data_IF_402652742905
#
_entry.id   IF_402652742905
#
_cell.length_a   1.000
_cell.length_b   1.000
_cell.length_c   1.000
_cell.angle_alpha   90.00
_cell.angle_beta   90.00
_cell.angle_gamma   90.00
#
_symmetry.space_group_name_H-M   'P 1'
#
loop_
_entity.id
_entity.type
_entity.pdbx_description
1 polymer ?
#
# COMPACT_ATOMS: atom_id res chain seq x y z
N UNK A 1 -69.92 1.54 -12.64
CA UNK A 1 -69.27 0.74 -13.03
C UNK A 1 -67.96 1.88 -13.86
N UNK A 2 -68.06 3.03 -14.41
CA UNK A 2 -67.39 3.91 -14.51
C UNK A 2 -65.34 4.53 -13.87
N UNK A 3 -66.47 4.69 -12.54
CA UNK A 3 -65.39 4.67 -11.08
C UNK A 3 -64.24 3.63 -10.52
N UNK A 4 -64.90 2.55 -11.27
CA UNK A 4 -63.90 1.11 -10.44
C UNK A 4 -63.25 0.47 -11.43
N UNK A 5 -62.94 1.21 -12.81
CA UNK A 5 -62.56 0.98 -14.02
C UNK A 5 -61.54 1.97 -14.09
N UNK A 6 -61.60 3.54 -13.67
CA UNK A 6 -60.80 4.66 -13.23
C UNK A 6 -59.72 3.98 -12.15
N UNK A 7 -60.08 3.52 -11.18
CA UNK A 7 -59.25 3.66 -10.15
C UNK A 7 -58.50 2.21 -10.04
N UNK A 8 -59.04 0.89 -10.87
CA UNK A 8 -58.32 0.17 -11.39
C UNK A 8 -56.92 0.35 -12.63
N UNK A 9 -57.32 1.39 -13.41
CA UNK A 9 -56.19 1.30 -14.44
C UNK A 9 -55.34 2.57 -13.49
N UNK A 10 -55.83 3.56 -13.02
CA UNK A 10 -54.71 4.33 -11.72
C UNK A 10 -54.09 3.47 -10.58
N UNK A 11 -54.35 2.30 -10.27
CA UNK A 11 -54.02 1.29 -9.67
C UNK A 11 -52.83 0.73 -10.21
N UNK A 12 -53.04 0.52 -11.39
CA UNK A 12 -52.65 -0.31 -12.70
C UNK A 12 -51.10 0.45 -12.63
N UNK A 13 -51.43 1.69 -13.06
CA UNK A 13 -50.61 2.43 -13.38
C UNK A 13 -49.54 3.25 -12.66
N UNK A 14 -50.00 2.94 -11.07
CA UNK A 14 -49.08 3.42 -10.06
C UNK A 14 -48.46 2.33 -9.64
N UNK A 15 -48.29 1.31 -9.91
CA UNK A 15 -47.93 -0.08 -9.55
C UNK A 15 -46.69 -0.46 -10.63
N UNK A 16 -47.26 0.29 -11.98
CA UNK A 16 -46.08 -0.09 -12.93
C UNK A 16 -44.98 1.36 -12.44
N UNK A 17 -45.29 2.87 -12.04
CA UNK A 17 -44.45 3.76 -11.25
C UNK A 17 -43.63 3.16 -10.22
N UNK A 18 -43.75 2.12 -9.47
CA UNK A 18 -43.44 1.67 -8.60
C UNK A 18 -42.56 0.97 -8.53
N UNK A 19 -42.66 -0.26 -9.35
CA UNK A 19 -41.31 -1.50 -10.55
C UNK A 19 -40.52 -0.56 -10.98
N UNK A 20 -40.62 0.57 -12.04
CA UNK A 20 -40.22 1.16 -12.26
C UNK A 20 -38.81 2.03 -11.50
N UNK A 21 -39.02 2.38 -10.37
CA UNK A 21 -38.74 3.27 -9.58
C UNK A 21 -37.64 2.40 -8.62
N UNK A 22 -37.92 0.75 -8.65
CA UNK A 22 -37.06 -0.17 -7.78
C UNK A 22 -36.33 -0.36 -8.52
N UNK A 23 -36.76 -0.51 -9.72
CA UNK A 23 -35.59 -1.23 -11.05
C UNK A 23 -34.40 -0.10 -11.12
N UNK A 24 -34.72 0.93 -11.33
CA UNK A 24 -33.81 2.71 -11.52
C UNK A 24 -33.17 2.08 -10.03
N UNK A 25 -33.19 2.15 -8.75
CA UNK A 25 -32.98 2.53 -7.77
C UNK A 25 -31.85 1.14 -7.77
N UNK A 26 -32.15 0.05 -8.16
CA UNK A 26 -31.40 -1.52 -8.28
C UNK A 26 -30.49 -0.95 -8.87
N UNK A 27 -30.80 -0.59 -10.37
CA UNK A 27 -29.57 -0.65 -11.30
C UNK A 27 -28.77 0.68 -10.86
N UNK A 28 -29.27 1.51 -10.43
CA UNK A 28 -27.91 2.81 -9.73
C UNK A 28 -26.99 1.98 -8.65
N UNK A 29 -27.71 1.24 -7.50
CA UNK A 29 -27.07 0.94 -7.00
C UNK A 29 -26.25 -0.55 -7.38
N UNK A 30 -26.14 -0.88 -8.22
CA UNK A 30 -25.37 -2.14 -9.25
C UNK A 30 -23.90 -1.11 -9.76
N UNK A 31 -24.51 0.16 -10.32
CA UNK A 31 -23.67 0.53 -10.81
C UNK A 31 -22.68 0.73 -10.14
N UNK A 32 -22.91 1.71 -8.84
CA UNK A 32 -22.20 1.50 -7.53
C UNK A 32 -21.55 0.34 -7.03
N UNK A 33 -22.23 -0.66 -7.03
CA UNK A 33 -21.35 -1.69 -6.67
C UNK A 33 -20.28 -2.45 -7.29
N UNK A 34 -20.07 -2.06 -8.33
CA UNK A 34 -18.92 -2.75 -9.25
C UNK A 34 -17.65 -2.27 -9.30
N UNK A 35 -16.39 -2.60 -8.88
CA UNK A 35 -15.80 -1.84 -8.76
C UNK A 35 -14.31 -2.60 -9.94
N UNK A 36 -13.30 -2.33 -10.04
CA UNK A 36 -12.27 -3.22 -10.74
C UNK A 36 -10.76 -2.37 -10.17
N UNK A 37 -10.22 -3.54 -10.51
CA UNK A 37 -8.54 -3.30 -9.72
C UNK A 37 -7.68 -3.98 -11.08
N UNK A 38 -6.78 -3.35 -10.86
CA UNK A 38 -6.05 -3.23 -11.52
C UNK A 38 -4.71 -5.02 -11.00
N UNK A 39 -4.39 -5.78 -12.33
CA UNK A 39 -3.78 -6.84 -12.36
C UNK A 39 -2.76 -7.12 -11.01
N UNK A 40 -1.93 -6.33 -10.98
CA UNK A 40 -0.71 -5.97 -9.74
C UNK A 40 -1.04 -5.45 -8.60
N UNK A 41 -2.96 -4.87 -7.95
CA UNK A 41 -3.41 -4.42 -7.40
C UNK A 41 -4.51 -5.31 -6.60
N UNK A 42 -4.31 -5.08 -5.11
CA UNK A 42 -5.47 -5.72 -4.27
C UNK A 42 -6.10 -4.87 -3.62
N UNK A 43 -7.20 -4.76 -3.35
CA UNK A 43 -8.23 -4.24 -3.01
C UNK A 43 -8.64 -4.70 -1.12
N UNK A 44 -8.28 -3.71 -0.21
CA UNK A 44 -8.49 -4.25 1.28
C UNK A 44 -9.74 -3.27 1.37
N UNK A 45 -10.93 -4.52 1.55
CA UNK A 45 -12.36 -4.49 1.69
C UNK A 45 -12.52 -4.38 3.24
N UNK A 46 -13.11 -3.67 3.47
CA UNK A 46 -14.01 -3.20 5.07
C UNK A 46 -15.40 -3.34 4.82
N UNK A 47 -15.80 -3.97 6.09
CA UNK A 47 -17.35 -4.28 6.38
C UNK A 47 -17.35 -3.67 7.30
N UNK A 48 -18.34 -2.29 7.43
CA UNK A 48 -18.56 -1.78 8.52
C UNK A 48 -17.51 -1.28 9.33
N UNK A 49 -16.15 -0.65 8.88
CA UNK A 49 -15.28 -0.67 9.65
C UNK A 49 -14.17 -1.87 9.97
N UNK A 50 -14.95 -3.28 9.84
CA UNK A 50 -13.89 -4.38 10.01
C UNK A 50 -13.23 -4.94 9.42
N UNK A 51 -12.22 -5.04 9.30
CA UNK A 51 -11.80 -6.15 7.88
C UNK A 51 -12.18 -7.23 7.18
N UNK A 52 -12.56 -7.38 6.24
CA UNK A 52 -13.43 -8.51 5.76
C UNK A 52 -12.57 -9.18 4.72
N UNK A 53 -12.12 -9.32 4.04
CA UNK A 53 -11.00 -9.45 3.09
C UNK A 53 -9.97 -8.97 1.96
N UNK A 54 -9.31 -9.43 1.28
CA UNK A 54 -8.60 -9.05 0.03
C UNK A 54 -9.52 -9.29 -1.42
N UNK A 55 -9.85 -8.25 -2.13
CA UNK A 55 -10.20 -8.96 -3.03
C UNK A 55 -9.05 -8.04 -4.28
N UNK A 56 -8.87 -9.56 -4.95
CA UNK A 56 -7.43 -9.45 -6.38
C UNK A 56 -8.01 -8.77 -7.34
N UNK A 57 -7.12 -8.58 -8.15
CA UNK A 57 -6.93 -8.39 -9.70
C UNK A 57 -8.47 -8.42 -10.33
N UNK A 58 -9.13 -7.15 -11.30
CA UNK A 58 -10.42 -7.73 -11.78
C UNK A 58 -11.81 -6.94 -11.38
N UNK A 59 -12.39 -7.61 -11.94
CA UNK A 59 -13.98 -6.85 -11.64
C UNK A 59 -14.30 -7.72 -10.51
N UNK A 60 -14.81 -6.78 -9.01
CA UNK A 60 -15.09 -7.20 -8.06
C UNK A 60 -16.77 -6.56 -7.21
N UNK A 61 -17.39 -7.11 -6.55
CA UNK A 61 -18.69 -6.55 -6.04
C UNK A 61 -18.62 -6.22 -4.72
N UNK A 62 -18.75 -4.72 -4.26
CA UNK A 62 -18.88 -4.16 -3.10
C UNK A 62 -20.56 -3.91 -2.33
N UNK A 63 -20.64 -4.16 -1.67
CA UNK A 63 -21.87 -3.64 -0.90
C UNK A 63 -22.20 -1.86 -0.76
N UNK A 64 -22.39 -1.36 -1.62
CA UNK A 64 -22.27 0.09 -1.12
C UNK A 64 -23.14 0.31 -0.20
N UNK A 65 -22.65 1.59 0.76
CA UNK A 65 -23.25 1.84 2.41
C UNK A 65 -22.56 0.63 3.51
N UNK A 66 -22.54 -0.44 3.16
CA UNK A 66 -21.59 -1.57 4.10
C UNK A 66 -20.45 -1.89 3.71
N UNK A 67 -20.03 -2.00 2.69
CA UNK A 67 -17.99 -2.51 2.81
C UNK A 67 -18.14 -0.82 1.95
N UNK A 68 -16.69 -0.83 2.36
CA UNK A 68 -15.60 0.41 1.73
C UNK A 68 -14.33 0.00 1.44
N UNK A 69 -13.84 0.52 0.28
CA UNK A 69 -12.21 -0.25 0.18
C UNK A 69 -11.40 0.97 0.62
N UNK A 70 -10.58 0.65 1.61
CA UNK A 70 -9.67 1.09 2.52
C UNK A 70 -8.69 1.60 1.60
N UNK A 71 -8.11 0.97 0.75
CA UNK A 71 -6.99 1.08 0.15
C UNK A 71 -7.13 -0.23 -0.91
N UNK A 72 -5.96 0.84 -2.27
CA UNK A 72 -5.79 -0.69 -3.20
C UNK A 72 -4.30 -0.19 -2.96
N UNK A 73 -3.40 -2.07 -2.83
CA UNK A 73 -2.08 -1.73 -2.73
C UNK A 73 -1.55 -2.46 -3.81
N UNK A 74 -0.36 -1.79 -4.81
CA UNK A 74 0.43 -2.42 -5.62
C UNK A 74 1.40 -3.61 -4.98
N UNK A 75 1.70 -4.61 -5.62
CA UNK A 75 2.18 -5.80 -5.01
C UNK A 75 3.45 -5.89 -6.17
N UNK A 76 4.06 -4.44 -7.32
CA UNK A 76 4.92 -4.98 -8.07
C UNK A 76 5.82 -4.11 -6.82
N UNK A 77 7.64 -4.21 -7.37
CA UNK A 77 8.90 -3.92 -6.69
C UNK A 77 8.87 -2.38 -6.83
N UNK A 78 8.93 -1.77 -6.03
CA UNK A 78 8.73 -0.51 -5.58
C UNK A 78 10.24 0.07 -5.03
N UNK A 79 10.46 1.06 -5.34
CA UNK A 79 11.99 1.90 -5.15
C UNK A 79 11.76 3.33 -4.57
N UNK A 80 12.57 3.17 -2.96
CA UNK A 80 12.70 4.17 -2.44
C UNK A 80 14.01 4.42 -2.13
N UNK A 81 14.09 5.91 -2.36
CA UNK A 81 15.80 6.26 -2.09
C UNK A 81 15.73 7.16 -0.66
N UNK A 82 16.67 6.91 0.02
CA UNK A 82 16.82 7.41 1.20
C UNK A 82 18.23 8.16 1.18
N UNK A 83 19.02 9.01 2.29
CA UNK A 83 20.17 9.75 2.68
C UNK A 83 20.43 9.31 4.15
N UNK A 84 21.68 9.35 3.90
CA UNK A 84 22.31 10.02 5.30
C UNK A 84 23.39 11.08 5.35
N UNK A 85 22.47 12.02 6.01
CA UNK A 85 23.57 13.43 5.97
C UNK A 85 24.46 13.02 7.28
N UNK A 86 25.77 14.29 7.01
CA UNK A 86 26.67 13.97 8.14
C UNK A 86 26.61 13.17 9.13
N UNK A 87 26.41 11.97 8.63
CA UNK A 87 26.79 10.61 9.39
C UNK A 87 28.02 10.04 9.81
N UNK A 88 28.81 10.11 11.06
CA UNK A 88 30.01 9.72 11.33
C UNK A 88 30.35 8.43 11.16
N UNK A 89 31.37 7.88 10.77
CA UNK A 89 32.21 6.92 10.62
C UNK A 89 32.78 6.20 11.63
N UNK A 90 33.00 5.31 12.15
CA UNK A 90 33.67 4.51 13.27
C UNK A 90 35.06 5.46 13.26
N UNK A 91 35.42 5.70 12.37
CA UNK A 91 36.79 6.48 12.55
C UNK A 91 36.94 7.95 12.46
N UNK A 92 35.08 8.65 13.14
CA UNK A 92 34.87 9.87 12.88
C UNK A 92 35.01 10.42 11.81
N UNK A 93 35.07 10.18 10.74
CA UNK A 93 34.83 10.98 9.30
C UNK A 93 33.81 11.17 9.24
N UNK A 94 32.87 12.35 8.70
CA UNK A 94 31.81 12.73 8.53
C UNK A 94 31.02 12.12 7.38
N UNK A 95 30.43 11.74 6.84
CA UNK A 95 30.38 11.11 5.26
C UNK A 95 28.50 11.16 4.93
N UNK A 96 27.95 11.57 3.43
CA UNK A 96 26.86 11.55 2.85
C UNK A 96 26.81 10.90 2.27
N UNK A 97 25.82 9.74 2.40
CA UNK A 97 25.61 8.40 1.67
C UNK A 97 23.79 8.10 1.32
N UNK A 98 23.80 8.15 -0.05
CA UNK A 98 22.65 7.86 -0.95
C UNK A 98 22.28 6.61 -1.12
N UNK A 99 21.39 5.66 -0.54
CA UNK A 99 21.22 4.85 -0.99
C UNK A 99 19.71 4.53 -1.67
N UNK A 100 19.52 3.14 -2.06
CA UNK A 100 18.06 2.71 -2.50
C UNK A 100 17.62 1.69 -1.88
N UNK A 101 16.39 1.46 -2.08
CA UNK A 101 15.98 0.02 -1.47
C UNK A 101 14.97 -0.33 -2.44
N UNK A 102 15.05 -1.34 -2.64
CA UNK A 102 13.94 -2.67 -3.70
C UNK A 102 13.28 -3.31 -2.59
N UNK A 103 11.42 -2.96 -2.67
CA UNK A 103 11.01 -3.43 -1.72
C UNK A 103 9.87 -3.64 -2.67
N UNK A 104 8.71 -5.15 -1.75
CA UNK A 104 7.45 -5.46 -2.35
C UNK A 104 6.89 -6.08 -0.92
N UNK A 105 5.07 -5.81 -1.50
CA UNK A 105 4.03 -6.13 -0.63
C UNK A 105 4.17 -7.58 -0.66
N UNK A 106 3.97 -8.53 0.03
CA UNK A 106 3.82 -10.11 -0.15
C UNK A 106 2.55 -10.08 0.69
N UNK A 107 2.35 -9.20 1.56
CA UNK A 107 1.07 -9.76 2.41
C UNK A 107 0.27 -8.25 2.62
N UNK A 108 -0.65 -7.71 1.77
CA UNK A 108 -0.97 -6.22 1.71
C UNK A 108 -2.17 -6.79 3.17
N UNK A 109 -2.46 -7.28 3.33
CA UNK A 109 -3.39 -7.56 5.02
C UNK A 109 -2.61 -6.57 6.24
N UNK A 110 -1.21 -7.27 6.57
CA UNK A 110 -0.24 -6.76 7.66
C UNK A 110 0.04 -5.33 6.85
N UNK A 111 0.34 -5.03 5.90
CA UNK A 111 1.32 -3.93 5.76
C UNK A 111 -0.62 -2.79 5.56
N UNK A 112 -1.24 -2.72 5.67
CA UNK A 112 -2.67 -1.74 5.35
C UNK A 112 -2.91 -1.62 6.93
N UNK A 113 -3.13 -2.86 7.55
CA UNK A 113 -3.74 -2.92 9.27
C UNK A 113 -2.89 -2.80 10.38
N UNK A 114 -1.65 -2.91 10.13
CA UNK A 114 -0.49 -2.69 10.96
C UNK A 114 0.11 -1.68 11.00
N UNK A 115 0.17 -1.00 9.40
CA UNK A 115 0.98 0.11 9.40
C UNK A 115 0.46 1.69 8.98
N UNK A 116 0.08 2.46 9.00
CA UNK A 116 -0.76 3.66 8.78
C UNK A 116 0.01 4.26 7.21
N UNK A 117 1.38 4.16 7.08
CA UNK A 117 1.80 4.90 6.22
C UNK A 117 3.45 3.92 5.91
N UNK A 118 3.45 2.76 5.26
CA UNK A 118 4.34 1.40 5.36
C UNK A 118 5.59 2.02 4.46
N UNK A 119 5.34 2.99 3.19
CA UNK A 119 6.52 3.51 2.52
C UNK A 119 6.99 4.57 3.31
N UNK A 120 6.17 5.75 4.08
CA UNK A 120 7.49 6.58 4.95
C UNK A 120 7.89 5.79 5.63
N UNK A 121 7.18 4.62 6.42
CA UNK A 121 8.06 3.32 7.80
C UNK A 121 9.23 3.04 7.08
N UNK A 122 9.08 2.35 6.16
CA UNK A 122 10.69 1.97 5.35
C UNK A 122 11.53 2.60 4.91
N UNK A 123 11.43 4.40 4.72
CA UNK A 123 12.00 5.25 4.32
C UNK A 123 12.64 6.19 5.92
N UNK A 124 11.81 6.00 6.92
CA UNK A 124 12.52 6.13 8.03
C UNK A 124 13.39 4.64 8.72
N UNK A 125 13.35 3.40 8.85
CA UNK A 125 13.85 2.16 9.48
C UNK A 125 14.90 2.29 8.12
N UNK A 126 15.21 2.59 6.79
CA UNK A 126 16.16 2.53 6.33
C UNK A 126 17.23 3.33 6.16
N UNK A 127 16.46 4.89 6.57
CA UNK A 127 17.46 5.67 7.07
C UNK A 127 18.25 5.95 8.30
N UNK A 128 17.46 5.40 9.49
CA UNK A 128 18.09 4.90 10.66
C UNK A 128 19.33 3.49 10.95
N UNK A 129 18.53 2.33 9.97
CA UNK A 129 19.41 1.55 9.91
C UNK A 129 21.04 1.58 9.21
N UNK A 130 20.66 2.65 7.92
CA UNK A 130 21.82 3.00 7.33
C UNK A 130 22.71 4.18 8.07
N UNK A 131 22.57 4.58 9.04
CA UNK A 131 23.11 5.73 9.84
C UNK A 131 23.83 4.37 11.21
N UNK A 132 22.99 3.31 11.78
CA UNK A 132 23.95 2.90 12.18
C UNK A 132 25.03 1.63 11.80
N UNK A 133 24.40 1.28 10.28
CA UNK A 133 25.53 0.75 9.36
C UNK A 133 26.58 1.36 9.43
N UNK A 134 26.53 2.43 8.89
CA UNK A 134 27.87 3.35 8.56
C UNK A 134 28.39 4.11 10.32
N UNK A 135 27.63 4.18 11.30
CA UNK A 135 28.76 4.35 12.64
C UNK A 135 29.60 2.76 13.06
N UNK A 136 28.82 1.83 12.53
CA UNK A 136 30.01 0.24 12.83
C UNK A 136 31.31 0.13 11.91
N UNK A 137 31.06 1.02 10.45
CA UNK A 137 32.42 0.85 9.78
C UNK A 137 33.25 1.83 9.76
N UNK A 138 34.41 1.57 9.07
CA UNK A 138 35.52 2.55 8.67
C UNK A 138 35.77 2.98 7.41
N UNK A 139 35.68 4.27 7.02
CA UNK A 139 35.71 4.89 5.82
C UNK A 139 36.40 3.74 4.77
N UNK A 140 37.32 3.10 5.10
CA UNK A 140 38.03 2.36 3.98
C UNK A 140 36.98 1.14 3.69
N UNK A 141 36.75 0.53 4.78
CA UNK A 141 35.40 -0.66 4.45
C UNK A 141 34.63 -0.40 3.79
N UNK A 142 33.75 0.65 3.68
CA UNK A 142 32.42 1.95 3.59
C UNK A 142 33.25 1.61 1.57
N UNK A 143 33.96 2.01 1.73
CA UNK A 143 33.89 2.52 0.10
C UNK A 143 35.06 1.30 -0.58
N UNK A 144 35.40 0.36 0.20
CA UNK A 144 35.81 -1.12 -0.62
C UNK A 144 34.81 -2.28 -0.67
N UNK A 145 33.89 -2.68 0.58
CA UNK A 145 32.88 -3.63 0.82
C UNK A 145 31.77 -3.12 0.75
N UNK A 146 31.28 -1.95 -0.60
CA UNK A 146 30.13 -1.79 -0.67
C UNK A 146 28.69 -2.79 -0.56
N UNK A 147 29.23 -3.31 -1.33
CA UNK A 147 28.58 -4.77 -1.51
C UNK A 147 27.81 -5.39 0.05
N UNK A 148 28.73 -5.58 0.56
CA UNK A 148 28.51 -6.29 1.76
C UNK A 148 27.67 -5.79 2.84
N UNK A 149 28.21 -4.45 2.68
CA UNK A 149 27.37 -3.54 3.86
C UNK A 149 25.99 -3.12 3.23
N UNK A 150 25.45 -3.40 2.00
CA UNK A 150 24.40 -3.40 1.38
C UNK A 150 23.39 -4.44 1.63
N UNK A 151 24.45 -5.42 1.95
CA UNK A 151 23.65 -6.84 2.28
C UNK A 151 23.29 -6.74 3.78
N UNK A 152 24.08 -6.40 4.86
CA UNK A 152 24.13 -6.77 6.13
C UNK A 152 22.84 -5.57 6.40
N UNK A 153 23.02 -4.21 5.13
CA UNK A 153 21.44 -3.32 5.72
C UNK A 153 20.51 -3.99 5.37
N UNK A 154 20.14 -4.87 4.22
CA UNK A 154 19.48 -5.24 3.24
C UNK A 154 18.54 -6.47 4.50
N UNK A 155 19.56 -7.62 5.61
CA UNK A 155 19.03 -8.45 6.41
C UNK A 155 18.58 -7.68 7.38
N UNK A 156 19.00 -6.43 7.96
CA UNK A 156 18.24 -5.59 8.85
C UNK A 156 17.13 -4.92 8.08
N UNK A 157 17.24 -4.46 6.83
CA UNK A 157 15.54 -3.51 6.87
C UNK A 157 14.67 -4.90 6.32
N UNK A 158 14.88 -6.00 6.08
CA UNK A 158 13.68 -7.13 6.14
C UNK A 158 13.72 -7.92 7.38
N UNK A 159 14.10 -7.58 8.52
CA UNK A 159 13.57 -8.22 9.58
C UNK A 159 12.91 -7.26 10.11
N UNK A 160 12.97 -6.14 10.05
CA UNK A 160 12.07 -5.01 10.72
C UNK A 160 10.61 -4.61 9.86
N UNK A 161 10.99 -5.02 8.26
CA UNK A 161 9.70 -4.69 7.84
C UNK A 161 8.69 -6.04 7.46
N UNK A 162 9.66 -7.30 7.36
CA UNK A 162 8.68 -8.55 7.19
C UNK A 162 7.39 -9.12 8.01
N UNK A 163 7.70 -8.35 9.48
CA UNK A 163 6.18 -8.59 10.56
C UNK A 163 5.18 -7.71 9.50
N UNK A 164 4.88 -6.24 8.98
CA UNK A 164 4.35 -5.92 8.39
C UNK A 164 3.98 -6.69 6.90
N UNK A 165 4.33 -7.41 6.31
CA UNK A 165 4.35 -8.36 4.92
C UNK A 165 4.82 -7.57 4.02
N UNK A 166 5.97 -6.85 4.30
CA UNK A 166 6.87 -6.50 3.46
C UNK A 166 7.99 -6.62 3.27
N UNK A 167 8.80 -7.10 2.11
CA UNK A 167 10.16 -8.14 2.26
C UNK A 167 10.92 -6.92 1.26
N UNK A 168 12.19 -6.32 1.78
CA UNK A 168 12.78 -5.98 1.51
C UNK A 168 14.09 -6.62 0.13
N UNK A 169 14.15 -6.42 -1.16
CA UNK A 169 14.60 -7.78 -2.17
C UNK A 169 16.52 -7.01 -2.34
N UNK A 170 16.61 -6.02 -2.21
CA UNK A 170 17.58 -5.20 -2.57
C UNK A 170 17.77 -4.21 -2.11
N UNK A 171 19.33 -3.69 -1.39
CA UNK A 171 19.69 -2.57 -0.99
C UNK A 171 21.07 -2.12 -2.14
N UNK A 172 20.87 -0.92 -2.51
CA UNK A 172 22.07 -0.29 -3.33
C UNK A 172 22.37 0.96 -2.47
N UNK A 173 23.58 0.92 -2.71
CA UNK A 173 24.69 2.37 -2.22
C UNK A 173 24.88 2.98 -3.33
N UNK A 174 24.50 4.02 -3.43
CA UNK A 174 24.46 4.73 -4.54
C UNK A 174 25.68 5.58 -4.70
N UNK A 175 26.01 6.69 -3.23
CA UNK A 175 27.30 7.11 -3.75
C UNK A 175 27.33 7.56 -2.12
N UNK A 176 28.35 7.45 -1.93
CA UNK A 176 29.38 8.19 -0.60
C UNK A 176 30.01 9.46 -0.68
N UNK A 177 29.66 10.38 -0.39
CA UNK A 177 30.44 11.56 -0.17
C UNK A 177 30.80 12.75 1.25
N UNK A 178 31.97 13.01 0.71
CA UNK A 178 32.72 13.69 2.07
C UNK A 178 32.07 15.00 2.58
N UNK A 179 31.51 15.60 3.32
CA UNK A 179 31.22 16.88 3.30
C UNK A 179 32.27 17.68 3.49
N UNK A 180 32.75 18.48 2.19
CA UNK A 180 33.98 20.04 2.43
C UNK A 180 33.88 21.04 3.52
#
# INVERSE_FOLDING_TARGET
MLLAIILSLALFALHRIELSIIFMVALGLLSVSMRIADQWEHAVVLRMGKFQGLKGPGVFFILPIIDSVSAYVDQRVRVSSFKAEQTLTKDTVPVNVDAVVYWTVWDVEKAVLEVQDYQEAIEHIAQTGLRDTIGKHELSTLLQERDKIAEDLQILLDQNTNPWGITCQTVGIKDIAIPV
#
